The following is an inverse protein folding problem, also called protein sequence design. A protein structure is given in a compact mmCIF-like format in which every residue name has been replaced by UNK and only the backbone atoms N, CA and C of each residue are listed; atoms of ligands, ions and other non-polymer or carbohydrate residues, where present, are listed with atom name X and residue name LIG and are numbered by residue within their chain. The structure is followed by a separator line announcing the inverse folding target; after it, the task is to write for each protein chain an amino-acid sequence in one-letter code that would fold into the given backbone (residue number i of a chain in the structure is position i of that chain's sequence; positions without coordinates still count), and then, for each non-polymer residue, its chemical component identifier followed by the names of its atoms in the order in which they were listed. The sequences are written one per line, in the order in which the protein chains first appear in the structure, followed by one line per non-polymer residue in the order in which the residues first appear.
data_IF_612676255069
#
_entry.id   IF_612676255069
#
_cell.length_a   1.000
_cell.length_b   1.000
_cell.length_c   1.000
_cell.angle_alpha   90.00
_cell.angle_beta   90.00
_cell.angle_gamma   90.00
#
_symmetry.space_group_name_H-M   'P 1'
#
loop_
_entity.id
_entity.type
_entity.pdbx_description
1 polymer ?
#
# COMPACT_ATOMS: atom_id res chain seq x y z
N UNK A 1 12.15 5.20 4.05
CA UNK A 1 12.69 5.88 3.31
C UNK A 1 14.03 5.03 2.17
N UNK A 2 15.12 4.44 2.25
CA UNK A 2 15.98 3.55 1.31
C UNK A 2 15.03 3.01 0.34
N UNK A 3 14.20 2.41 0.53
CA UNK A 3 13.28 1.63 -0.14
C UNK A 3 12.88 2.66 -1.51
N UNK A 4 11.58 3.57 -1.46
CA UNK A 4 11.45 4.41 -1.79
C UNK A 4 12.37 5.11 -2.78
N UNK A 5 13.16 5.74 -2.08
CA UNK A 5 14.14 6.12 -2.93
C UNK A 5 15.55 5.51 -4.02
N UNK A 6 15.08 3.88 -3.67
CA UNK A 6 15.71 2.97 -4.84
C UNK A 6 14.49 2.71 -5.95
N UNK A 7 12.96 2.54 -5.52
CA UNK A 7 12.27 3.16 -6.43
C UNK A 7 12.18 3.90 -7.71
N UNK A 8 12.60 5.19 -7.11
CA UNK A 8 12.45 6.09 -7.77
C UNK A 8 13.37 6.63 -8.84
N UNK A 9 15.10 5.73 -7.63
CA UNK A 9 16.00 5.48 -9.02
C UNK A 9 15.92 4.24 -10.25
N UNK A 10 14.89 3.68 -10.29
CA UNK A 10 14.37 2.52 -11.02
C UNK A 10 14.60 1.14 -10.77
N UNK A 11 15.27 0.99 -9.48
CA UNK A 11 15.66 -0.27 -9.20
C UNK A 11 14.61 -1.56 -9.33
N UNK A 12 13.34 -0.90 -9.44
CA UNK A 12 11.93 -2.01 -9.57
C UNK A 12 11.45 -2.11 -10.86
N UNK A 13 12.43 -1.54 -12.04
CA UNK A 13 11.72 -0.68 -13.15
C UNK A 13 10.41 -0.04 -13.33
N UNK A 14 9.43 0.04 -13.79
CA UNK A 14 7.76 -0.11 -13.61
C UNK A 14 7.26 -0.77 -12.70
N UNK A 15 7.11 -0.19 -11.43
CA UNK A 15 6.22 -0.68 -10.44
C UNK A 15 4.57 -1.13 -10.43
N UNK A 16 4.17 -2.21 -11.20
CA UNK A 16 2.73 -2.93 -10.97
C UNK A 16 2.02 -3.75 -9.94
N UNK A 17 2.60 -3.42 -9.15
CA UNK A 17 1.72 -3.97 -7.55
C UNK A 17 2.95 -2.98 -6.22
N UNK A 18 1.61 -2.48 -5.64
CA UNK A 18 2.12 -2.33 -4.35
C UNK A 18 1.13 -2.10 -3.34
N UNK A 19 1.33 -3.30 -2.22
CA UNK A 19 0.68 -4.10 -1.43
C UNK A 19 0.91 -3.09 -0.01
N UNK A 20 0.09 -2.71 1.00
CA UNK A 20 0.89 -2.56 2.00
C UNK A 20 -0.51 -2.95 3.30
N UNK A 21 -0.20 -3.09 4.30
CA UNK A 21 -0.69 -3.96 5.17
C UNK A 21 -0.68 -3.18 6.33
N UNK A 22 -1.65 -2.79 7.51
CA UNK A 22 -1.55 -2.65 9.01
C UNK A 22 -2.62 -2.93 9.98
N UNK A 23 -2.64 -3.69 10.47
CA UNK A 23 -3.44 -4.51 11.61
C UNK A 23 -2.91 -4.53 13.37
N UNK A 24 -3.83 -3.93 13.68
CA UNK A 24 -3.56 -4.12 15.25
C UNK A 24 -4.77 -4.91 16.01
N UNK A 25 -5.09 -4.52 17.61
CA UNK A 25 -6.26 -4.79 18.12
C UNK A 25 -6.77 -3.96 18.47
N UNK A 26 -6.79 -3.07 17.79
CA UNK A 26 -8.03 -1.63 17.73
C UNK A 26 -7.22 -0.47 18.33
N UNK A 27 -7.90 0.47 18.26
CA UNK A 27 -7.18 1.82 18.54
C UNK A 27 -7.98 2.11 21.01
N UNK A 28 -6.65 2.68 21.31
CA UNK A 28 -6.93 2.69 22.42
C UNK A 28 -8.08 4.18 22.95
N UNK A 29 -8.49 5.34 22.52
CA UNK A 29 -9.37 6.31 22.38
C UNK A 29 -10.92 5.65 22.17
N UNK A 30 -11.44 6.02 23.19
CA UNK A 30 -12.68 5.66 23.33
C UNK A 30 -13.49 6.32 21.73
N UNK A 31 -13.43 7.86 21.49
CA UNK A 31 -14.07 7.81 20.41
C UNK A 31 -13.93 7.75 18.97
N UNK A 32 -12.71 6.43 18.88
CA UNK A 32 -12.79 5.65 17.58
C UNK A 32 -13.87 4.83 17.60
N UNK A 33 -14.40 4.33 18.54
CA UNK A 33 -15.72 3.54 18.63
C UNK A 33 -17.19 3.70 18.13
N UNK A 34 -17.02 5.19 18.18
CA UNK A 34 -18.00 6.13 17.11
C UNK A 34 -18.02 6.24 15.95
N UNK A 35 -18.58 6.26 14.83
CA UNK A 35 -19.17 6.77 13.53
C UNK A 35 -19.05 8.52 13.57
N UNK A 36 -19.94 8.77 14.35
CA UNK A 36 -19.91 10.47 14.43
C UNK A 36 -19.05 10.90 14.59
N UNK A 37 -18.19 10.71 15.52
CA UNK A 37 -16.50 11.19 15.89
C UNK A 37 -15.36 10.69 15.54
N UNK A 38 -15.34 9.19 14.65
CA UNK A 38 -14.36 8.74 14.05
C UNK A 38 -14.55 9.11 12.49
N UNK A 39 -15.64 9.47 11.70
CA UNK A 39 -16.10 9.52 10.77
C UNK A 39 -15.58 8.21 9.46
N UNK A 40 -15.42 6.91 10.76
CA UNK A 40 -15.61 5.87 9.97
C UNK A 40 -14.69 4.33 10.78
N UNK A 41 -14.26 3.46 10.24
CA UNK A 41 -13.68 2.45 11.09
C UNK A 41 -11.90 2.31 10.57
N UNK A 42 -11.92 1.15 10.50
CA UNK A 42 -9.95 1.06 10.24
C UNK A 42 -9.56 1.26 9.12
N UNK A 43 -10.65 1.23 7.83
CA UNK A 43 -10.47 2.32 6.69
C UNK A 43 -9.73 3.94 6.82
N UNK A 44 -10.57 4.52 7.46
CA UNK A 44 -10.07 5.61 8.02
C UNK A 44 -9.00 6.03 8.97
N UNK A 45 -8.79 4.57 9.60
CA UNK A 45 -7.78 5.22 10.85
C UNK A 45 -6.41 4.47 10.15
N UNK A 46 -6.29 3.73 9.89
CA UNK A 46 -5.15 2.97 9.00
C UNK A 46 -5.20 2.54 7.56
N UNK A 47 -6.17 2.38 6.72
CA UNK A 47 -6.33 2.41 5.41
C UNK A 47 -5.83 3.88 4.81
N UNK A 48 -5.49 5.32 5.10
CA UNK A 48 -5.29 6.17 5.17
C UNK A 48 -3.40 6.06 5.07
N UNK A 49 -2.91 5.32 5.46
CA UNK A 49 -1.21 5.01 5.46
C UNK A 49 -1.39 4.19 4.55
N UNK A 50 -1.43 2.90 4.66
CA UNK A 50 -2.01 1.86 3.53
C UNK A 50 -1.91 2.30 1.92
N UNK A 51 -2.85 3.38 1.83
CA UNK A 51 -3.28 3.30 0.69
C UNK A 51 -1.94 4.65 0.13
N UNK A 52 -1.24 5.54 0.93
CA UNK A 52 -0.85 7.08 0.74
C UNK A 52 0.69 6.10 0.65
N UNK A 53 1.04 4.85 1.45
CA UNK A 53 2.44 3.93 0.90
C UNK A 53 2.64 3.37 -0.20
N UNK A 54 1.37 2.61 -0.98
CA UNK A 54 1.24 2.22 -2.24
C UNK A 54 1.33 3.16 -3.20
N UNK A 55 0.50 4.61 -3.06
CA UNK A 55 0.99 5.49 -3.94
C UNK A 55 1.71 6.35 -3.71
N UNK A 56 2.61 6.39 -2.98
CA UNK A 56 4.22 6.57 -2.86
C UNK A 56 4.95 6.20 -3.67
N UNK A 57 4.57 4.66 -3.71
CA UNK A 57 5.48 3.59 -4.49
C UNK A 57 5.35 3.55 -5.69
N UNK A 58 4.35 3.82 -6.28
CA UNK A 58 3.58 3.26 -7.47
C UNK A 58 3.83 5.02 -7.98
N UNK A 59 3.78 6.16 -7.59
CA UNK A 59 3.88 7.31 -7.79
C UNK A 59 3.16 8.18 -7.79
N UNK A 60 3.00 9.26 -6.88
CA UNK A 60 2.09 10.25 -6.42
C UNK A 60 1.72 10.91 -8.11
N UNK A 61 2.13 10.95 -9.02
CA UNK A 61 1.61 11.16 -10.01
C UNK A 61 0.54 11.26 -11.01
N UNK A 62 0.78 8.92 -10.74
CA UNK A 62 -0.25 8.30 -11.43
C UNK A 62 -1.82 8.39 -10.55
N UNK A 63 -2.51 9.04 -11.42
CA UNK A 63 -4.03 9.18 -11.21
C UNK A 63 -4.64 7.90 -10.71
N UNK A 64 -4.85 7.63 -9.35
CA UNK A 64 -6.03 6.51 -9.05
C UNK A 64 -7.67 6.97 -9.96
N UNK A 65 -7.70 5.53 -10.09
CA UNK A 65 -8.93 5.77 -11.34
C UNK A 65 -10.26 5.24 -10.58
N UNK A 66 -10.10 3.87 -10.43
CA UNK A 66 -11.16 3.04 -9.49
C UNK A 66 -10.88 2.45 -8.43
N UNK A 67 -11.92 1.73 -7.49
CA UNK A 67 -11.16 0.85 -6.33
C UNK A 67 -12.40 -0.33 -6.26
N UNK A 68 -11.76 -1.06 -5.72
CA UNK A 68 -12.78 -2.13 -5.23
C UNK A 68 -12.25 -2.79 -3.64
N UNK A 69 -13.92 -2.66 -3.06
CA UNK A 69 -13.33 -2.97 -1.17
C UNK A 69 -14.37 -3.88 -0.79
N UNK A 70 -14.28 -4.96 0.20
CA UNK A 70 -14.15 -5.20 1.14
C UNK A 70 -14.46 -4.49 2.45
N UNK A 71 -15.22 -4.45 3.07
CA UNK A 71 -15.41 -3.80 4.43
C UNK A 71 -16.52 -4.50 5.39
N UNK A 72 -16.24 -4.71 6.29
CA UNK A 72 -16.91 -5.46 7.38
C UNK A 72 -17.02 -5.23 8.88
N UNK A 73 -17.60 -5.26 9.96
CA UNK A 73 -17.42 -5.48 11.25
C UNK A 73 -18.06 -6.83 11.85
N UNK A 74 -16.53 -7.32 12.12
CA UNK A 74 -16.31 -8.84 12.74
C UNK A 74 -16.38 -9.49 13.57
N UNK A 75 -15.94 -8.18 14.64
CA UNK A 75 -15.24 -8.67 16.37
C UNK A 75 -16.23 -7.32 16.85
N UNK A 76 -15.85 -6.35 16.82
CA UNK A 76 -16.08 -5.17 17.33
C UNK A 76 -17.88 -4.59 17.42
N UNK A 77 -18.55 -4.50 18.89
CA UNK A 77 -19.91 -4.32 18.76
C UNK A 77 -20.24 -2.76 18.10
N UNK A 78 -19.55 -2.16 17.09
CA UNK A 78 -19.22 -0.82 16.57
C UNK A 78 -20.29 -0.52 15.14
N UNK A 79 -20.60 0.82 15.10
CA UNK A 79 -21.13 0.81 13.77
C UNK A 79 -20.04 1.04 12.35
N UNK A 80 -19.02 0.98 12.30
CA UNK A 80 -18.05 1.17 11.40
C UNK A 80 -17.50 -0.20 11.33
N UNK A 81 -16.53 -0.20 9.67
CA UNK A 81 -15.81 -1.82 10.07
C UNK A 81 -14.85 -1.73 10.97
N UNK A 82 -14.53 -2.59 11.33
CA UNK A 82 -13.20 -3.26 11.62
C UNK A 82 -12.25 -4.11 10.55
N UNK A 83 -12.48 -4.65 9.91
CA UNK A 83 -11.83 -4.89 8.80
C UNK A 83 -12.28 -4.72 7.09
N UNK A 84 -11.10 -4.74 6.23
CA UNK A 84 -10.89 -4.20 5.35
C UNK A 84 -9.96 -4.43 4.56
N UNK A 85 -10.31 -4.74 3.24
CA UNK A 85 -9.34 -5.34 1.98
C UNK A 85 -9.81 -4.21 0.55
N UNK A 86 -8.86 -3.41 0.06
CA UNK A 86 -9.07 -3.27 -1.47
C UNK A 86 -8.27 -3.01 -1.90
N UNK A 87 -8.23 -3.07 -3.08
CA UNK A 87 -7.58 -2.78 -4.95
C UNK A 87 -8.22 -1.22 -4.91
N UNK A 88 -7.00 -0.70 -5.54
CA UNK A 88 -7.00 0.65 -6.39
C UNK A 88 -6.02 0.73 -7.69
N UNK A 89 -6.82 0.74 -8.33
CA UNK A 89 -6.38 0.87 -10.01
C UNK A 89 -6.03 2.17 -10.46
N UNK A 90 -4.84 2.64 -10.95
CA UNK A 90 -3.88 3.59 -11.34
C UNK A 90 -3.81 3.77 -12.89
N UNK A 91 -4.08 4.89 -12.94
CA UNK A 91 -4.12 5.52 -14.64
C UNK A 91 -2.93 4.70 -15.51
N UNK A 92 -1.62 4.12 -14.76
CA UNK A 92 -0.39 3.69 -15.50
C UNK A 92 -1.09 2.12 -15.14
N UNK A 93 -2.33 1.36 -14.93
CA UNK A 93 -2.38 0.29 -14.62
C UNK A 93 -2.29 -0.30 -13.46
N UNK A 94 -0.95 -0.02 -12.95
CA UNK A 94 -0.45 -0.21 -11.50
C UNK A 94 -1.80 -0.45 -10.69
N UNK A 95 -1.49 -1.41 -9.58
CA UNK A 95 -2.31 -1.93 -8.73
C UNK A 95 -1.71 -1.29 -7.05
N UNK A 96 -2.53 -0.69 -6.43
CA UNK A 96 -2.38 -0.55 -5.02
C UNK A 96 -3.46 -1.55 -4.11
N UNK A 97 -2.94 -2.16 -3.74
CA UNK A 97 -3.53 -3.12 -2.39
C UNK A 97 -3.48 -2.54 -0.93
N UNK A 98 -4.48 -2.47 0.19
CA UNK A 98 -4.55 -2.10 1.40
C UNK A 98 -4.98 -3.41 1.95
N UNK A 99 -4.82 -3.67 2.95
CA UNK A 99 -5.45 -4.64 3.77
C UNK A 99 -5.39 -4.32 5.51
N UNK A 100 -6.77 -3.77 6.32
CA UNK A 100 -6.50 -3.35 7.67
C UNK A 100 -7.46 -4.00 8.48
N UNK A 101 -7.03 -4.08 9.67
CA UNK A 101 -7.92 -4.83 10.80
C UNK A 101 -7.52 -4.07 12.26
N UNK A 102 -8.44 -3.71 13.11
CA UNK A 102 -8.32 -3.45 14.33
C UNK A 102 -8.85 -5.35 14.88
N UNK A 103 -8.78 -6.50 14.21
CA UNK A 103 -9.09 -7.98 14.54
C UNK A 103 -7.95 -8.09 15.23
N UNK A 104 -6.81 -8.15 14.39
CA UNK A 104 -5.45 -8.36 14.99
C UNK A 104 -5.30 -8.68 16.63
N UNK A 105 -4.63 -9.43 16.92
CA UNK A 105 -3.99 -9.34 18.52
C UNK A 105 -2.86 -9.57 18.89
N UNK A 106 -1.82 -9.29 19.54
CA UNK A 106 -0.69 -9.72 20.34
C UNK A 106 0.32 -8.63 19.90
N UNK A 107 -0.33 -7.04 19.14
CA UNK A 107 0.75 -6.46 18.71
C UNK A 107 0.00 -5.70 16.89
N UNK A 108 1.11 -5.22 16.38
CA UNK A 108 0.75 -4.52 15.26
C UNK A 108 1.68 -5.39 14.30
N UNK A 109 0.90 -5.30 12.81
CA UNK A 109 1.61 -6.00 11.55
C UNK A 109 1.23 -5.61 10.75
N UNK A 110 2.58 -4.61 10.41
CA UNK A 110 3.30 -3.38 9.32
C UNK A 110 3.86 -4.09 8.31
N UNK A 111 3.43 -4.88 6.74
CA UNK A 111 3.70 -4.62 6.09
C UNK A 111 3.92 -4.11 4.46
N UNK A 112 4.89 -4.01 4.09
CA UNK A 112 5.02 -3.57 2.27
C UNK A 112 5.51 -4.43 1.65
N UNK A 113 4.92 -4.51 0.42
CA UNK A 113 5.08 -5.20 -0.68
C UNK A 113 5.15 -4.59 -1.61
N UNK A 114 6.19 -3.92 -2.30
CA UNK A 114 6.40 -4.02 -3.75
C UNK A 114 6.89 -4.76 -4.70
N UNK A 115 5.83 -5.09 -6.19
CA UNK A 115 6.45 -5.48 -7.17
C UNK A 115 6.70 -4.62 -8.22
N UNK A 116 7.98 -4.50 -9.17
CA UNK A 116 8.13 -4.11 -10.42
C UNK A 116 8.43 -5.13 -11.47
N UNK A 117 9.10 -4.22 -12.89
CA UNK A 117 9.20 -5.58 -14.08
C UNK A 117 10.57 -5.67 -13.71
N UNK A 118 10.91 -5.72 -12.84
CA UNK A 118 12.93 -5.60 -12.69
C UNK A 118 12.89 -5.82 -11.33
N UNK A 119 12.67 -5.98 -10.32
CA UNK A 119 12.85 -6.36 -8.99
C UNK A 119 11.29 -5.83 -7.63
N UNK A 120 11.65 -6.37 -6.76
CA UNK A 120 10.54 -6.42 -6.14
C UNK A 120 10.95 -6.60 -4.21
N UNK A 121 10.38 -5.30 -3.38
CA UNK A 121 10.91 -5.19 -2.17
C UNK A 121 9.88 -5.46 -1.07
N UNK A 122 10.29 -6.07 -0.25
CA UNK A 122 9.27 -6.52 1.22
C UNK A 122 9.83 -5.40 2.22
N UNK A 123 8.97 -4.73 2.89
CA UNK A 123 9.11 -4.30 3.82
C UNK A 123 8.29 -5.00 5.23
N UNK A 124 9.32 -5.17 6.45
CA UNK A 124 8.51 -5.54 7.70
C UNK A 124 8.66 -4.41 8.90
N UNK A 125 7.74 -3.63 8.91
CA UNK A 125 8.18 -2.55 10.09
C UNK A 125 8.45 -3.02 11.37
N UNK A 126 7.94 -3.98 11.89
CA UNK A 126 7.76 -4.52 13.03
C UNK A 126 8.12 -6.19 13.52
N UNK A 127 8.72 -6.64 12.75
CA UNK A 127 8.89 -8.17 13.08
C UNK A 127 10.88 -8.04 12.87
N UNK A 128 10.86 -7.02 12.49
CA UNK A 128 12.80 -6.94 12.33
C UNK A 128 13.14 -5.60 13.35
N UNK A 129 12.23 -4.96 13.75
CA UNK A 129 12.52 -3.53 14.65
C UNK A 129 12.23 -3.73 16.31
N UNK A 130 11.18 -4.82 16.57
CA UNK A 130 10.96 -4.91 18.13
C UNK A 130 11.75 -6.45 18.39
N UNK A 131 11.05 -7.33 18.89
CA UNK A 131 11.15 -8.58 19.56
C UNK A 131 9.94 -8.99 19.92
N UNK A 132 10.27 -10.41 19.54
CA UNK A 132 9.15 -11.84 19.31
C UNK A 132 9.27 -12.45 20.74
N UNK A 133 7.87 -12.48 21.31
CA UNK A 133 8.23 -13.25 22.51
C UNK A 133 6.89 -13.78 22.33
N UNK A 134 7.16 -15.70 22.86
CA UNK A 134 6.13 -16.07 23.50
C UNK A 134 5.85 -16.12 24.95
N UNK A 135 5.13 -15.95 25.55
CA UNK A 135 4.99 -16.71 27.06
C UNK A 135 3.35 -17.02 27.55
N UNK A 136 3.42 -18.29 28.42
CA UNK A 136 2.23 -19.09 28.78
C UNK A 136 2.04 -18.71 29.57
N UNK A 137 2.65 -18.19 30.59
CA UNK A 137 2.10 -17.07 31.86
C UNK A 137 1.38 -15.78 32.03
N UNK A 138 1.89 -15.34 31.18
CA UNK A 138 1.84 -13.68 31.14
C UNK A 138 2.66 -13.04 31.87
N UNK A 139 2.71 -11.67 31.60
CA UNK A 139 3.86 -10.88 32.13
C UNK A 139 2.96 -9.69 32.88
N UNK A 140 3.04 -9.35 34.14
CA UNK A 140 2.12 -8.56 35.24
C UNK A 140 2.89 -7.58 34.43
N UNK A 141 2.01 -6.05 33.99
CA UNK A 141 2.24 -5.03 33.62
C UNK A 141 1.84 -4.63 31.97
N UNK A 142 3.11 -3.33 31.18
CA UNK A 142 2.93 -3.36 30.35
C UNK A 142 4.05 -4.12 29.47
N UNK A 143 3.27 -4.81 28.52
CA UNK A 143 3.98 -5.28 27.81
C UNK A 143 4.23 -4.99 26.25
N UNK A 144 3.18 -4.60 25.80
CA UNK A 144 3.12 -3.90 24.73
C UNK A 144 2.34 -3.25 24.07
N UNK A 145 2.57 -2.44 23.45
CA UNK A 145 1.80 -0.85 22.37
C UNK A 145 0.38 -2.38 21.53
N UNK A 146 -0.74 -1.64 21.60
CA UNK A 146 -1.45 -2.62 21.50
C UNK A 146 -1.86 -3.80 21.33
N UNK A 147 -1.48 -4.82 22.42
CA UNK A 147 -1.82 -6.26 22.63
C UNK A 147 -2.79 -6.16 23.72
N UNK A 148 -3.67 -6.77 23.26
CA UNK A 148 -5.04 -7.35 24.01
C UNK A 148 -4.70 -8.24 24.76
N UNK A 149 -3.58 -8.86 24.88
CA UNK A 149 -3.40 -9.97 26.10
C UNK A 149 -1.77 -10.02 26.00
N UNK A 150 -1.37 -10.52 26.88
CA UNK A 150 -0.36 -10.86 27.68
C UNK A 150 0.42 -11.99 27.55
N UNK A 151 -0.15 -13.02 27.06
CA UNK A 151 0.03 -14.41 27.01
C UNK A 151 0.24 -14.61 25.23
N UNK A 152 0.97 -16.04 24.80
CA UNK A 152 0.74 -16.20 23.56
C UNK A 152 1.97 -15.69 22.91
N UNK A 153 1.85 -15.71 21.52
CA UNK A 153 2.98 -15.07 21.15
C UNK A 153 2.34 -13.28 20.84
N UNK A 154 3.43 -12.65 21.30
CA UNK A 154 3.31 -10.96 21.24
C UNK A 154 4.53 -10.35 20.75
N UNK A 155 4.04 -8.96 19.69
CA UNK A 155 4.68 -8.33 18.94
C UNK A 155 5.30 -7.01 19.60
N UNK A 156 5.55 -6.90 20.64
CA UNK A 156 5.80 -5.68 21.29
C UNK A 156 6.61 -4.64 20.73
N UNK A 157 5.96 -3.00 20.86
CA UNK A 157 6.59 -2.13 19.79
C UNK A 157 7.58 -1.37 21.25
N UNK A 158 8.48 -1.62 20.81
CA UNK A 158 9.49 -0.82 21.55
C UNK A 158 10.32 0.68 21.53
N UNK A 159 10.34 1.05 20.42
CA UNK A 159 10.26 2.59 19.73
C UNK A 159 9.29 2.99 19.23
N UNK A 160 7.93 3.31 19.22
CA UNK A 160 6.96 3.73 18.40
C UNK A 160 7.32 5.15 17.64
N UNK A 161 8.01 6.03 18.50
CA UNK A 161 8.25 7.52 17.97
C UNK A 161 9.65 7.17 16.82
N UNK A 162 10.43 6.58 16.93
CA UNK A 162 11.39 6.21 16.22
C UNK A 162 10.70 5.33 15.16
N UNK A 163 10.60 4.00 15.62
CA UNK A 163 10.00 3.36 14.45
C UNK A 163 9.21 3.91 13.36
N UNK A 164 8.30 4.46 13.46
CA UNK A 164 7.53 5.32 12.65
C UNK A 164 7.70 6.23 11.98
N UNK A 165 9.50 6.71 12.54
CA UNK A 165 9.61 8.19 12.00
C UNK A 165 9.05 9.64 12.36
N UNK A 166 8.33 9.59 12.99
CA UNK A 166 7.95 11.09 13.84
C UNK A 166 8.81 12.39 13.13
N UNK A 167 10.07 11.80 14.17
CA UNK A 167 11.13 12.94 14.09
C UNK A 167 11.31 13.42 12.90
N UNK A 168 11.62 12.43 12.07
CA UNK A 168 12.07 12.74 10.60
C UNK A 168 10.77 13.48 9.78
N UNK A 169 9.72 12.91 10.16
CA UNK A 169 8.43 13.98 9.61
C UNK A 169 8.51 15.29 10.31
N UNK A 170 8.62 15.82 10.97
CA UNK A 170 8.56 17.04 11.65
C UNK A 170 9.78 17.70 11.24
N UNK A 171 11.00 16.97 11.01
CA UNK A 171 12.38 17.64 10.20
C UNK A 171 12.00 17.47 8.85
N UNK A 172 10.97 16.93 8.10
CA UNK A 172 10.84 17.10 6.82
C UNK A 172 10.11 18.42 6.84
N UNK A 173 9.25 18.62 7.62
CA UNK A 173 8.05 20.01 7.46
C UNK A 173 8.73 21.12 7.71
N UNK A 174 9.34 21.15 8.94
CA UNK A 174 10.21 22.40 9.41
C UNK A 174 11.29 22.77 7.98
N UNK A 175 12.01 21.82 7.69
CA UNK A 175 12.86 21.84 6.91
C UNK A 175 12.35 22.36 5.30
N UNK A 176 11.22 22.16 4.98
CA UNK A 176 10.36 22.43 3.89
C UNK A 176 9.78 23.96 3.86
N UNK A 177 9.69 24.12 5.71
CA UNK A 177 8.77 25.56 5.43
C UNK A 177 10.65 26.59 5.22
N UNK A 178 11.26 26.59 5.97
CA UNK A 178 12.62 27.39 5.90
C UNK A 178 12.85 27.31 4.40
N UNK A 179 13.12 26.07 3.76
CA UNK A 179 13.54 26.29 2.46
C UNK A 179 12.21 26.85 1.41
N UNK A 180 11.45 27.16 1.77
CA UNK A 180 9.72 27.48 0.95
C UNK A 180 9.92 26.13 -0.10
N UNK A 181 9.82 25.22 0.49
CA UNK A 181 9.19 24.02 -0.57
C UNK A 181 7.96 23.32 0.14
N UNK A 182 7.44 22.54 -0.55
CA UNK A 182 6.58 21.54 -0.08
C UNK A 182 7.22 20.66 0.16
N UNK A 183 6.89 19.98 1.53
CA UNK A 183 7.48 18.89 2.55
C UNK A 183 6.49 17.35 1.49
N UNK A 184 6.94 16.15 2.00
CA UNK A 184 7.05 15.09 1.21
C UNK A 184 5.16 14.60 1.17
N UNK A 185 4.84 15.07 2.35
CA UNK A 185 3.13 14.99 2.78
C UNK A 185 2.91 16.22 2.67
N UNK A 186 1.63 16.67 1.91
CA UNK A 186 0.58 17.68 2.05
C UNK A 186 -0.76 17.64 2.27
N UNK A 187 -1.49 18.41 2.97
CA UNK A 187 -2.93 18.27 2.96
C UNK A 187 -3.69 17.85 1.16
N UNK A 188 -2.79 18.10 -0.01
CA UNK A 188 -3.46 17.58 -1.10
C UNK A 188 -3.23 16.21 -1.52
N UNK A 189 -2.46 15.74 -0.56
CA UNK A 189 -1.61 14.15 -0.23
C UNK A 189 -2.73 13.50 0.15
N UNK A 190 -3.46 14.26 1.25
CA UNK A 190 -4.47 14.10 2.41
C UNK A 190 -6.03 13.65 1.54
N UNK A 191 -5.97 14.83 0.86
CA UNK A 191 -7.14 14.86 -0.28
C UNK A 191 -7.52 14.23 -1.65
N UNK A 192 -6.31 13.51 -2.12
CA UNK A 192 -5.97 12.33 -3.26
C UNK A 192 -6.74 10.73 -2.07
N UNK A 193 -5.88 10.95 -0.93
CA UNK A 193 -6.36 9.93 -0.11
C UNK A 193 -8.04 9.62 0.16
N UNK A 194 -8.31 10.85 0.78
CA UNK A 194 -9.98 10.72 1.76
C UNK A 194 -10.61 10.33 0.20
N UNK A 195 -10.49 10.82 -0.96
CA UNK A 195 -11.20 10.62 -2.05
C UNK A 195 -10.97 9.21 -2.16
N UNK A 196 -9.87 8.43 -2.24
CA UNK A 196 -9.73 6.83 -2.58
C UNK A 196 -10.96 6.32 -1.23
N UNK A 197 -10.71 6.79 -0.31
CA UNK A 197 -11.03 6.37 0.99
C UNK A 197 -12.88 5.91 0.52
N UNK A 198 -13.26 7.69 0.17
CA UNK A 198 -14.75 7.51 0.25
C UNK A 198 -14.98 6.98 -1.48
N UNK A 199 -14.64 6.27 -2.10
CA UNK A 199 -14.96 5.26 -3.17
C UNK A 199 -14.59 3.97 -2.49
N UNK A 200 -13.61 3.90 -1.59
CA UNK A 200 -14.40 2.30 -0.83
C UNK A 200 -15.36 2.19 -0.47
N UNK A 201 -16.00 3.28 0.70
CA UNK A 201 -17.20 3.05 1.53
C UNK A 201 -17.96 2.63 -0.09
N UNK A 202 -18.15 3.51 -0.43
CA UNK A 202 -19.19 3.15 -2.15
C UNK A 202 -18.95 1.84 -2.63
N UNK A 203 -17.94 1.49 -2.88
CA UNK A 203 -17.40 0.19 -3.24
C UNK A 203 -18.02 -0.98 -2.15
N UNK A 204 -17.54 -1.30 -1.04
CA UNK A 204 -17.73 -1.76 0.15
C UNK A 204 -19.72 -1.81 0.20
N UNK A 205 -20.59 -0.81 0.03
CA UNK A 205 -21.62 -0.66 -0.28
C UNK A 205 -22.47 -1.34 -1.94
N UNK A 206 -21.65 -0.71 -2.24
CA UNK A 206 -22.31 -1.51 -4.30
C UNK A 206 -21.44 -2.75 -4.34
N UNK A 207 -20.98 -3.14 -3.84
CA UNK A 207 -19.78 -4.54 -4.05
C UNK A 207 -19.51 -4.68 -6.07
N UNK A 208 -18.71 -3.56 -5.93
CA UNK A 208 -18.33 -2.85 -7.29
C UNK A 208 -17.45 -2.46 -7.51
N UNK A 209 -16.73 -2.20 -8.54
CA UNK A 209 -15.49 -0.88 -9.00
C UNK A 209 -16.06 0.07 -9.27
N UNK A 210 -15.99 1.25 -8.13
CA UNK A 210 -16.11 2.62 -8.07
C UNK A 210 -15.02 3.58 -8.27
N UNK A 211 -15.39 4.59 -8.73
CA UNK A 211 -14.43 5.47 -9.56
C UNK A 211 -14.45 6.63 -8.75
N UNK A 212 -12.74 6.58 -8.63
CA UNK A 212 -12.24 7.36 -7.69
C UNK A 212 -12.38 8.74 -8.31
N UNK A 213 -13.04 9.77 -7.85
CA UNK A 213 -13.77 11.65 -8.43
C UNK A 213 -13.23 12.54 -7.44
N UNK A 214 -12.07 12.75 -8.37
CA UNK A 214 -11.41 13.79 -7.87
C UNK A 214 -11.48 15.16 -8.71
N UNK A 215 -12.04 16.18 -7.89
CA UNK A 215 -12.32 17.27 -8.96
C UNK A 215 -10.78 18.24 -8.67
N UNK A 216 -10.03 18.03 -7.92
CA UNK A 216 -8.81 19.01 -8.58
C UNK A 216 -7.49 17.46 -8.63
N UNK A 217 -6.91 17.35 -10.10
CA UNK A 217 -5.78 16.43 -10.06
C UNK A 217 -4.73 17.34 -10.47
N UNK A 218 -3.40 17.22 -9.79
CA UNK A 218 -2.23 17.89 -10.04
C UNK A 218 -1.36 16.85 -10.49
N UNK A 219 -1.61 15.40 -10.68
CA UNK A 219 -0.84 14.94 -11.46
C UNK A 219 -0.60 14.89 -12.81
N UNK A 220 0.15 14.15 -13.70
CA UNK A 220 0.24 13.63 -15.28
C UNK A 220 -1.34 13.21 -15.47
N UNK A 221 -1.34 13.34 -16.92
CA UNK A 221 -2.85 12.44 -17.69
C UNK A 221 -2.45 11.24 -17.59
N UNK A 222 -3.83 10.89 -17.62
CA UNK A 222 -3.84 9.53 -17.58
C UNK A 222 -3.26 8.79 -18.94
N UNK A 223 -1.54 8.66 -18.92
CA UNK A 223 -1.59 7.31 -19.99
C UNK A 223 -2.15 6.21 -20.14
N UNK A 224 -3.67 5.79 -20.84
CA UNK A 224 -3.69 4.61 -21.32
C UNK A 224 -2.77 3.72 -22.01
N UNK A 225 -1.69 4.54 -22.72
CA UNK A 225 -0.65 3.63 -23.87
C UNK A 225 0.70 3.21 -22.22
N UNK A 226 0.78 3.73 -21.51
CA UNK A 226 1.57 2.94 -20.52
C UNK A 226 0.81 2.27 -19.82
N UNK A 227 -0.53 1.84 -19.55
CA UNK A 227 -1.10 0.86 -18.75
C UNK A 227 -0.77 -0.70 -20.02
N UNK A 228 -0.46 -0.71 -20.68
CA UNK A 228 -0.39 -1.86 -21.41
C UNK A 228 0.55 -2.05 -22.04
N UNK A 229 1.23 -3.12 -21.08
CA UNK A 229 2.12 -4.33 -21.53
C UNK A 229 1.18 -4.68 -22.67
N UNK A 230 0.21 -4.44 -23.49
CA UNK A 230 -0.36 -4.67 -24.67
C UNK A 230 0.44 -4.20 -25.86
N UNK A 231 1.58 -4.30 -25.83
CA UNK A 231 2.35 -4.84 -27.12
C UNK A 231 1.93 -6.15 -26.88
N UNK A 232 0.59 -6.39 -26.76
CA UNK A 232 0.43 -7.91 -26.65
C UNK A 232 -0.06 -8.24 -27.81
N UNK A 233 1.05 -8.79 -28.54
CA UNK A 233 1.01 -9.67 -30.08
C UNK A 233 -0.31 -10.69 -29.90
N UNK A 234 -1.27 -10.42 -30.29
CA UNK A 234 -2.28 -11.77 -30.34
C UNK A 234 -2.24 -12.82 -30.06
N UNK A 235 -0.91 -13.19 -31.45
CA UNK A 235 -0.38 -14.64 -31.88
C UNK A 235 0.27 -15.13 -31.59
N UNK A 236 0.89 -14.60 -30.43
CA UNK A 236 2.51 -14.94 -29.84
C UNK A 236 2.24 -14.68 -28.21
N UNK A 237 3.03 -15.83 -27.45
CA UNK A 237 3.31 -15.43 -25.74
C UNK A 237 4.82 -15.01 -26.06
N UNK A 238 5.18 -14.20 -25.14
CA UNK A 238 6.66 -14.03 -24.74
C UNK A 238 6.76 -15.07 -23.74
N UNK A 239 8.25 -15.77 -24.13
CA UNK A 239 8.35 -16.61 -23.04
C UNK A 239 9.70 -15.76 -22.37
N UNK A 240 10.69 -15.17 -23.20
CA UNK A 240 11.63 -14.31 -22.66
C UNK A 240 11.85 -13.37 -23.30
N UNK A 241 12.63 -12.30 -22.79
CA UNK A 241 13.55 -11.45 -23.05
C UNK A 241 14.95 -11.32 -22.26
N UNK A 242 16.08 -11.31 -23.51
CA UNK A 242 17.43 -11.20 -22.91
C UNK A 242 18.39 -9.82 -23.83
N UNK A 243 18.95 -9.30 -22.64
CA UNK A 243 19.85 -7.73 -23.14
C UNK A 243 21.29 -8.84 -23.65
N UNK A 244 21.08 -8.79 -24.92
CA UNK A 244 22.45 -9.31 -25.48
C UNK A 244 23.74 -8.11 -25.48
N UNK A 245 25.13 -8.77 -25.38
CA UNK A 245 25.86 -7.77 -25.18
C UNK A 245 26.71 -7.01 -26.11
N UNK A 246 25.79 -7.02 -27.37
CA UNK A 246 25.96 -5.75 -27.94
C UNK A 246 24.86 -4.84 -27.73
N UNK A 247 23.89 -5.22 -27.23
CA UNK A 247 23.18 -3.97 -26.57
C UNK A 247 21.47 -4.34 -27.03
N UNK A 248 21.25 -5.00 -28.37
CA UNK A 248 20.29 -5.55 -28.68
C UNK A 248 19.58 -6.42 -27.39
N UNK A 249 17.95 -6.49 -27.44
CA UNK A 249 17.04 -7.25 -26.95
C UNK A 249 16.23 -8.53 -27.59
N UNK A 250 17.15 -9.68 -27.52
CA UNK A 250 16.71 -11.01 -28.07
C UNK A 250 15.60 -11.24 -26.93
N UNK A 251 14.39 -11.64 -27.95
CA UNK A 251 12.57 -11.96 -27.63
C UNK A 251 12.06 -13.05 -28.40
N UNK A 252 12.10 -13.94 -27.45
CA UNK A 252 11.99 -15.32 -27.59
C UNK A 252 10.14 -15.29 -27.68
N UNK A 253 9.77 -15.96 -28.32
CA UNK A 253 7.90 -16.17 -28.66
C UNK A 253 7.75 -17.02 -28.98
N UNK A 254 6.72 -17.70 -28.62
CA UNK A 254 5.74 -18.75 -28.83
C UNK A 254 4.00 -18.29 -29.22
N UNK A 255 4.62 -19.09 -30.59
CA UNK A 255 3.01 -18.76 -31.24
C UNK A 255 2.14 -19.76 -30.19
N UNK A 256 0.90 -19.07 -30.78
CA UNK A 256 -0.09 -19.23 -29.40
C UNK A 256 -1.28 -20.69 -30.12
N UNK A 257 -1.21 -21.05 -31.27
CA UNK A 257 -1.80 -21.82 -31.78
C UNK A 257 -1.11 -22.92 -32.72
N UNK A 258 0.58 -23.06 -32.90
CA UNK A 258 0.98 -23.85 -33.44
C UNK A 258 2.01 -24.72 -32.32
N UNK A 259 2.42 -23.52 -31.46
CA UNK A 259 3.32 -23.66 -30.26
C UNK A 259 4.63 -23.64 -30.19
N UNK A 260 4.39 -23.24 -32.01
CA UNK A 260 6.26 -23.01 -32.25
C UNK A 260 7.18 -21.93 -31.83
N UNK A 261 7.95 -22.37 -31.33
CA UNK A 261 8.72 -20.90 -30.66
C UNK A 261 10.04 -20.59 -32.24
N UNK A 262 9.81 -18.78 -31.47
CA UNK A 262 10.81 -18.18 -33.04
C UNK A 262 11.28 -17.12 -32.00
N UNK A 263 12.78 -16.70 -32.50
CA UNK A 263 13.04 -15.30 -32.12
C UNK A 263 13.20 -14.31 -32.97
N UNK A 264 13.15 -13.13 -32.35
CA UNK A 264 13.12 -11.65 -32.94
C UNK A 264 14.40 -11.04 -31.59
N UNK A 265 15.26 -10.17 -32.72
CA UNK A 265 15.58 -9.38 -32.40
C UNK A 265 15.38 -7.74 -31.94
N UNK A 266 15.30 -6.67 -31.30
CA UNK A 266 15.13 -5.16 -31.24
C UNK A 266 16.16 -4.75 -30.81
#
# INVERSE_FOLDING_TARGET
MKALQATQKGALGRVLWARSRETHGGPHSDWFWTKELSGGGAIVDMGCHCIEIARSFIGKGNRPVEVTCWADTQVHPIDTEDHAVGLVRYGNGAIGQFEVSWTFRGGMDLRDEIAGTEGTIWLNHWLRTGFEMFTGVGQGGYVAEKAEGNTGWLFPVGDEIGSLGYVEMFLDMFNSMDATKAPRETFYDGYVVNTIIDACYKSAGSKKWESVNLKEWRGGDVNEGDASLKDFDPQHLLIKEEKMPDGRLKIILKDKKTGKISQRFK
#
